data_IF_262649625644
#
_entry.id   IF_262649625644
#
_cell.length_a   1.000
_cell.length_b   1.000
_cell.length_c   1.000
_cell.angle_alpha   90.00
_cell.angle_beta   90.00
_cell.angle_gamma   90.00
#
_symmetry.space_group_name_H-M   'P 1'
#
loop_
_entity.id
_entity.type
_entity.pdbx_description
1 polymer ?
#
# COMPACT_ATOMS: atom_id res chain seq x y z
N UNK A 1 -51.68 -52.87 -10.01
CA UNK A 1 -51.64 -51.62 -10.22
C UNK A 1 -51.46 -50.60 -9.34
N UNK A 2 -51.22 -50.42 -7.78
CA UNK A 2 -50.45 -49.65 -7.03
C UNK A 2 -49.25 -49.60 -6.58
N UNK A 3 -48.58 -50.42 -6.72
CA UNK A 3 -46.77 -50.62 -7.03
C UNK A 3 -46.26 -49.60 -8.30
N UNK A 4 -46.97 -49.53 -9.38
CA UNK A 4 -46.26 -48.69 -10.63
C UNK A 4 -46.31 -47.25 -10.29
N UNK A 5 -47.65 -46.72 -9.50
CA UNK A 5 -47.81 -45.39 -9.67
C UNK A 5 -46.83 -44.74 -8.80
N UNK A 6 -46.31 -45.26 -7.70
CA UNK A 6 -45.54 -44.75 -6.75
C UNK A 6 -43.90 -44.67 -7.14
N UNK A 7 -43.73 -45.93 -8.10
CA UNK A 7 -42.04 -45.34 -8.93
C UNK A 7 -42.38 -44.37 -9.59
N UNK A 8 -43.34 -43.86 -10.14
CA UNK A 8 -43.45 -42.71 -10.88
C UNK A 8 -43.61 -41.35 -10.33
N UNK A 9 -43.90 -41.46 -9.33
CA UNK A 9 -44.22 -40.39 -8.55
C UNK A 9 -42.55 -39.89 -7.86
N UNK A 10 -42.11 -41.07 -7.66
CA UNK A 10 -40.29 -40.63 -6.63
C UNK A 10 -39.53 -40.26 -8.52
N UNK A 11 -39.35 -40.58 -9.51
CA UNK A 11 -38.93 -40.02 -10.91
C UNK A 11 -39.57 -38.93 -11.10
N UNK A 12 -40.19 -38.20 -10.85
CA UNK A 12 -40.42 -36.53 -11.06
C UNK A 12 -40.03 -36.27 -10.42
N UNK A 13 -40.17 -36.32 -8.61
CA UNK A 13 -39.51 -35.86 -7.72
C UNK A 13 -37.77 -35.85 -8.07
N UNK A 14 -37.24 -37.07 -8.47
CA UNK A 14 -36.14 -36.81 -8.51
C UNK A 14 -35.75 -36.01 -9.80
N UNK A 15 -36.53 -35.80 -10.65
CA UNK A 15 -36.18 -35.18 -12.00
C UNK A 15 -36.37 -33.21 -11.52
N UNK A 16 -37.48 -33.09 -10.56
CA UNK A 16 -37.89 -31.54 -10.11
C UNK A 16 -36.74 -31.21 -8.83
N UNK A 17 -36.05 -31.70 -8.65
CA UNK A 17 -34.70 -31.87 -7.29
C UNK A 17 -34.12 -31.43 -8.11
N UNK A 18 -33.44 -32.38 -9.94
CA UNK A 18 -32.01 -32.20 -10.04
C UNK A 18 -31.98 -30.60 -11.10
N UNK A 19 -33.41 -30.22 -11.32
CA UNK A 19 -33.42 -29.12 -12.44
C UNK A 19 -32.92 -27.80 -11.37
N UNK A 20 -33.34 -27.89 -9.95
CA UNK A 20 -33.24 -26.46 -9.52
C UNK A 20 -31.80 -26.13 -9.07
N UNK A 21 -30.76 -27.20 -9.24
CA UNK A 21 -29.31 -27.06 -8.62
C UNK A 21 -28.22 -26.41 -9.84
N UNK A 22 -29.12 -26.16 -11.05
CA UNK A 22 -27.76 -25.14 -11.85
C UNK A 22 -29.15 -23.59 -12.57
N UNK A 23 -29.48 -23.17 -11.56
CA UNK A 23 -29.45 -21.89 -11.73
C UNK A 23 -27.90 -20.88 -11.49
N UNK A 24 -27.11 -21.69 -12.53
CA UNK A 24 -26.10 -20.54 -12.58
C UNK A 24 -27.07 -19.09 -12.39
N UNK A 25 -25.90 -18.49 -11.91
CA UNK A 25 -26.18 -16.84 -11.34
C UNK A 25 -25.04 -16.86 -12.42
N UNK A 26 -25.50 -16.41 -13.42
CA UNK A 26 -24.70 -15.50 -14.41
C UNK A 26 -25.21 -14.36 -14.07
N UNK A 27 -24.04 -13.66 -13.24
CA UNK A 27 -23.94 -12.33 -12.56
C UNK A 27 -23.93 -11.69 -14.60
N UNK A 28 -25.18 -11.01 -15.17
CA UNK A 28 -25.21 -10.67 -15.98
C UNK A 28 -24.50 -9.04 -15.53
N UNK A 29 -23.02 -8.94 -16.37
CA UNK A 29 -22.77 -7.68 -16.05
C UNK A 29 -23.51 -6.56 -16.79
N UNK A 30 -24.08 -5.52 -16.21
CA UNK A 30 -24.51 -4.88 -17.29
C UNK A 30 -23.84 -4.37 -18.17
N UNK A 31 -23.67 -4.10 -19.79
CA UNK A 31 -22.80 -3.60 -20.46
C UNK A 31 -21.89 -2.34 -19.76
N UNK A 32 -21.10 -2.26 -19.72
CA UNK A 32 -20.82 -0.49 -19.99
C UNK A 32 -21.11 -0.15 -20.20
N UNK A 33 -21.20 1.10 -20.00
CA UNK A 33 -22.01 2.45 -20.29
C UNK A 33 -21.19 2.89 -21.63
N UNK A 34 -21.50 3.13 -22.35
CA UNK A 34 -20.52 2.93 -24.07
C UNK A 34 -19.90 4.81 -23.57
N UNK A 35 -21.03 5.55 -22.78
CA UNK A 35 -20.31 7.00 -22.80
C UNK A 35 -20.22 7.19 -21.63
N UNK A 36 -19.71 6.17 -20.75
CA UNK A 36 -18.95 6.59 -19.42
C UNK A 36 -17.69 6.39 -19.52
N UNK A 37 -16.83 8.06 -19.31
CA UNK A 37 -15.97 7.71 -19.29
C UNK A 37 -14.89 8.60 -17.80
N UNK A 38 -13.49 8.56 -18.06
CA UNK A 38 -12.48 8.23 -16.80
C UNK A 38 -11.14 9.06 -17.19
N UNK A 39 -11.27 10.25 -16.66
CA UNK A 39 -10.30 11.13 -17.02
C UNK A 39 -8.63 11.08 -15.40
N UNK A 40 -8.06 10.58 -16.04
CA UNK A 40 -6.50 10.30 -15.07
C UNK A 40 -5.43 11.21 -15.01
N UNK A 41 -5.23 11.82 -13.62
CA UNK A 41 -4.01 12.45 -13.94
C UNK A 41 -2.96 11.83 -13.23
N UNK A 42 -1.93 11.84 -13.80
CA UNK A 42 -0.45 11.16 -13.22
C UNK A 42 0.42 11.84 -12.65
N UNK A 43 1.53 12.26 -11.30
CA UNK A 43 2.53 12.53 -11.45
C UNK A 43 3.47 12.48 -12.50
N UNK A 44 3.54 10.70 -12.83
CA UNK A 44 4.39 10.26 -13.58
C UNK A 44 4.14 9.59 -14.94
N UNK A 45 5.02 8.46 -15.17
CA UNK A 45 4.19 7.82 -16.62
C UNK A 45 4.17 6.01 -16.24
N UNK A 46 4.85 5.26 -17.10
CA UNK A 46 5.07 4.57 -17.46
C UNK A 46 6.81 3.77 -16.69
N UNK A 47 7.56 4.64 -16.48
CA UNK A 47 8.66 4.56 -15.91
C UNK A 47 9.14 5.00 -14.64
N UNK A 48 7.55 4.58 -14.25
CA UNK A 48 7.94 5.28 -12.21
C UNK A 48 6.90 4.34 -12.25
N UNK A 49 7.16 3.62 -10.74
CA UNK A 49 6.91 2.15 -10.11
C UNK A 49 5.03 2.62 -9.91
N UNK A 50 5.28 3.51 -8.91
CA UNK A 50 4.00 4.10 -8.65
C UNK A 50 2.72 4.42 -9.42
N UNK A 51 2.90 4.78 -10.49
CA UNK A 51 2.47 5.71 -11.77
C UNK A 51 1.76 4.21 -13.00
N UNK A 52 2.97 3.52 -12.45
CA UNK A 52 2.62 2.28 -13.26
C UNK A 52 1.96 1.24 -12.58
N UNK A 53 2.00 0.97 -11.36
CA UNK A 53 0.78 0.29 -10.56
C UNK A 53 -0.50 1.14 -10.50
N UNK A 54 -1.01 1.71 -10.59
CA UNK A 54 -2.11 2.88 -11.23
C UNK A 54 -2.80 2.53 -12.10
N UNK A 55 -1.66 2.73 -13.17
CA UNK A 55 -1.95 2.63 -14.66
C UNK A 55 -2.44 1.22 -15.17
N UNK A 56 -1.88 -0.15 -14.04
CA UNK A 56 -2.19 -1.25 -14.51
C UNK A 56 -3.01 -1.99 -14.11
N UNK A 57 -4.20 -0.95 -12.43
CA UNK A 57 -4.54 -1.42 -11.59
C UNK A 57 -5.71 -0.64 -12.90
N UNK A 58 -5.84 0.56 -13.54
CA UNK A 58 -7.24 1.11 -14.13
C UNK A 58 -7.41 0.13 -15.44
N UNK A 59 -6.21 -0.03 -15.77
CA UNK A 59 -6.40 -0.93 -17.62
C UNK A 59 -6.89 -2.70 -16.60
N UNK A 60 -7.13 -2.97 -15.81
CA UNK A 60 -7.46 -3.62 -15.42
C UNK A 60 -8.44 -4.37 -14.88
N UNK A 61 -9.26 -2.99 -13.71
CA UNK A 61 -10.50 -2.58 -13.87
C UNK A 61 -11.77 -2.54 -14.90
N UNK A 62 -11.14 -1.75 -15.65
CA UNK A 62 -11.94 -1.44 -17.16
C UNK A 62 -12.10 -2.83 -18.34
N UNK A 63 -11.08 -3.44 -18.19
CA UNK A 63 -11.01 -4.65 -18.87
C UNK A 63 -12.04 -5.80 -18.41
N UNK A 64 -11.58 -5.82 -16.78
CA UNK A 64 -13.07 -6.52 -16.16
C UNK A 64 -14.02 -6.54 -16.26
N UNK A 65 -14.50 -4.91 -16.07
CA UNK A 65 -15.69 -4.17 -16.55
C UNK A 65 -16.31 -4.07 -17.66
N UNK A 66 -15.83 -4.37 -19.12
CA UNK A 66 -15.96 -3.87 -20.21
C UNK A 66 -15.72 -3.01 -21.16
N UNK A 67 -15.32 -1.67 -19.68
CA UNK A 67 -15.12 -0.42 -20.40
C UNK A 67 -13.48 -0.21 -21.86
N UNK A 68 -14.52 0.62 -22.82
CA UNK A 68 -13.02 0.51 -24.18
C UNK A 68 -12.08 1.83 -23.44
N UNK A 69 -10.61 1.12 -23.71
CA UNK A 69 -9.78 1.87 -23.55
C UNK A 69 -9.47 3.15 -24.15
N UNK A 70 -10.41 3.93 -25.06
CA UNK A 70 -10.83 5.04 -25.72
C UNK A 70 -11.75 5.98 -25.00
N UNK A 71 -12.26 5.55 -23.91
CA UNK A 71 -12.94 6.35 -22.68
C UNK A 71 -12.06 6.49 -21.52
N UNK A 72 -10.99 6.19 -21.27
CA UNK A 72 -9.75 6.19 -20.47
C UNK A 72 -8.67 7.55 -21.25
N UNK A 73 -8.91 8.74 -20.26
CA UNK A 73 -8.21 9.76 -21.14
C UNK A 73 -7.04 10.50 -19.97
N UNK A 74 -5.97 10.24 -20.51
CA UNK A 74 -4.67 9.79 -19.53
C UNK A 74 -4.03 11.69 -19.65
N UNK A 75 -3.35 11.71 -18.62
CA UNK A 75 -2.36 13.04 -18.15
C UNK A 75 -1.50 12.75 -17.31
N UNK A 76 -0.25 12.71 -18.28
CA UNK A 76 0.85 11.89 -17.65
C UNK A 76 1.97 13.50 -17.47
N UNK A 77 2.82 13.19 -15.77
CA UNK A 77 3.58 13.99 -15.98
C UNK A 77 2.82 15.57 -15.12
N UNK A 78 2.26 15.09 -14.93
CA UNK A 78 1.25 16.29 -13.99
C UNK A 78 1.94 16.65 -12.46
N UNK A 79 2.34 17.83 -12.15
CA UNK A 79 3.26 18.59 -10.98
C UNK A 79 1.71 18.70 -10.02
N UNK A 80 2.45 18.52 -8.99
CA UNK A 80 1.30 19.05 -8.01
C UNK A 80 1.41 20.36 -7.62
N UNK A 81 0.75 21.39 -8.94
CA UNK A 81 0.07 22.62 -8.80
C UNK A 81 -0.77 22.91 -9.21
N UNK A 82 -1.27 24.03 -9.63
CA UNK A 82 -2.16 24.21 -10.56
C UNK A 82 -2.69 23.41 -12.09
N UNK A 83 -1.43 23.27 -12.21
CA UNK A 83 -1.59 22.63 -13.68
C UNK A 83 -2.84 21.19 -13.92
N UNK A 84 -2.78 20.47 -12.05
CA UNK A 84 -3.35 19.58 -11.89
C UNK A 84 -4.90 20.03 -11.68
N UNK A 85 -5.20 20.41 -11.32
CA UNK A 85 -6.73 21.75 -11.57
C UNK A 85 -7.06 21.78 -12.81
N UNK A 86 -6.00 22.91 -13.68
CA UNK A 86 -6.27 23.05 -14.76
C UNK A 86 -6.39 21.33 -16.45
N UNK A 87 -5.78 20.57 -15.63
CA UNK A 87 -5.79 19.06 -15.89
C UNK A 87 -7.60 18.54 -15.70
N UNK A 88 -7.76 18.43 -14.35
CA UNK A 88 -8.90 18.27 -13.93
C UNK A 88 -10.55 18.70 -14.88
N UNK A 89 -10.22 20.32 -15.00
CA UNK A 89 -11.42 20.98 -15.56
C UNK A 89 -11.45 20.55 -16.97
N UNK A 90 -10.08 20.81 -17.62
CA UNK A 90 -9.90 19.58 -18.93
C UNK A 90 -10.43 18.82 -19.47
N UNK A 91 -10.30 17.66 -18.40
CA UNK A 91 -10.93 16.11 -18.16
C UNK A 91 -12.52 16.65 -18.28
N UNK A 92 -12.88 16.95 -17.50
CA UNK A 92 -14.27 17.39 -17.54
C UNK A 92 -15.23 17.84 -18.97
N UNK A 93 -14.37 18.58 -19.41
CA UNK A 93 -15.06 19.49 -20.30
C UNK A 93 -14.76 18.40 -21.64
N UNK A 94 -14.07 17.27 -21.57
CA UNK A 94 -14.13 16.27 -22.85
C UNK A 94 -15.29 14.85 -22.09
N UNK A 95 -15.49 15.47 -21.14
CA UNK A 95 -16.93 14.35 -20.89
C UNK A 95 -17.18 13.36 -19.74
N UNK A 96 -15.69 13.28 -19.16
CA UNK A 96 -15.35 12.56 -18.38
C UNK A 96 -16.49 12.84 -17.01
N UNK A 97 -16.97 12.17 -16.55
CA UNK A 97 -17.73 11.27 -15.35
C UNK A 97 -17.05 11.54 -13.97
N UNK A 98 -16.10 10.80 -14.45
CA UNK A 98 -15.21 10.68 -12.94
C UNK A 98 -13.74 10.82 -13.20
N UNK A 99 -12.92 11.65 -12.31
CA UNK A 99 -11.49 12.28 -12.88
C UNK A 99 -10.56 11.77 -11.39
N UNK A 100 -9.89 11.30 -11.33
CA UNK A 100 -8.88 10.59 -10.96
C UNK A 100 -7.30 10.75 -10.66
N UNK A 101 -6.63 11.45 -9.52
CA UNK A 101 -5.34 12.03 -10.05
C UNK A 101 -4.52 10.97 -8.89
N UNK A 102 -3.43 10.78 -8.67
CA UNK A 102 -2.66 9.55 -8.28
C UNK A 102 -1.80 10.30 -7.02
N UNK A 103 -1.67 11.39 -7.25
CA UNK A 103 -0.33 11.98 -6.21
C UNK A 103 -1.06 12.70 -5.36
N UNK A 104 -0.76 12.95 -3.61
CA UNK A 104 -1.02 13.92 -2.90
C UNK A 104 -1.23 14.91 -2.48
N UNK A 105 -0.33 15.51 -3.55
CA UNK A 105 -0.40 16.86 -3.43
C UNK A 105 -1.15 17.66 -4.30
N UNK A 106 -1.41 16.71 -5.45
CA UNK A 106 -2.45 17.38 -6.52
C UNK A 106 -4.32 17.20 -5.79
N UNK A 107 -4.40 16.91 -4.01
CA UNK A 107 -5.61 16.64 -3.32
C UNK A 107 -6.72 18.45 -3.75
N UNK A 108 -5.52 19.01 -3.01
CA UNK A 108 -5.77 20.46 -3.14
C UNK A 108 -6.39 21.31 -4.28
N UNK A 109 -5.76 20.54 -5.59
CA UNK A 109 -6.28 21.12 -6.75
C UNK A 109 -7.56 20.85 -7.45
N UNK A 110 -7.42 19.34 -6.85
CA UNK A 110 -8.99 18.19 -6.93
C UNK A 110 -10.14 18.81 -6.30
N UNK A 111 -9.80 18.81 -4.98
CA UNK A 111 -11.47 19.57 -4.42
C UNK A 111 -11.46 20.81 -5.15
N UNK A 112 -10.79 21.84 -5.14
CA UNK A 112 -11.24 23.00 -6.30
C UNK A 112 -12.31 22.65 -7.65
N UNK A 113 -11.66 21.82 -8.22
CA UNK A 113 -12.23 21.11 -9.54
C UNK A 113 -13.65 20.40 -9.52
N UNK A 114 -13.84 19.55 -7.94
CA UNK A 114 -15.29 19.06 -7.36
C UNK A 114 -15.97 20.50 -7.03
N UNK A 115 -15.61 21.80 -6.31
CA UNK A 115 -16.12 22.75 -6.38
C UNK A 115 -16.99 23.63 -7.22
N UNK A 116 -16.17 23.43 -8.52
CA UNK A 116 -16.91 24.22 -9.42
C UNK A 116 -17.48 23.57 -10.38
N UNK A 117 -17.18 21.83 -10.86
CA UNK A 117 -18.24 20.88 -11.39
C UNK A 117 -18.77 19.56 -10.26
N UNK A 118 -20.10 20.47 -9.62
CA UNK A 118 -21.02 19.18 -8.69
C UNK A 118 -21.28 18.19 -9.20
N UNK A 119 -21.20 18.32 -10.64
CA UNK A 119 -21.63 16.67 -11.08
C UNK A 119 -20.70 15.96 -11.83
N UNK A 120 -19.71 15.77 -11.35
CA UNK A 120 -18.35 15.23 -11.82
C UNK A 120 -17.93 14.47 -10.32
N UNK A 121 -17.84 13.34 -10.70
CA UNK A 121 -16.73 12.57 -9.33
C UNK A 121 -15.38 13.12 -9.28
N UNK A 122 -15.04 13.46 -8.02
CA UNK A 122 -13.28 13.78 -8.30
C UNK A 122 -12.69 12.60 -6.87
N UNK A 123 -11.88 11.70 -7.48
CA UNK A 123 -10.87 11.25 -6.58
C UNK A 123 -9.62 11.84 -6.61
N UNK A 124 -9.14 11.49 -5.07
CA UNK A 124 -7.39 12.14 -5.07
C UNK A 124 -7.17 11.25 -4.11
N UNK A 125 -6.18 10.15 -5.24
CA UNK A 125 -5.77 8.46 -4.41
C UNK A 125 -5.33 9.30 -3.45
N UNK A 126 -4.45 8.27 -2.32
CA UNK A 126 -3.79 9.14 -1.39
C UNK A 126 -3.70 10.32 -0.42
N UNK A 127 -4.97 10.90 -0.84
CA UNK A 127 -5.38 12.16 0.17
C UNK A 127 -6.30 11.71 1.45
N UNK A 128 -6.12 12.94 2.08
CA UNK A 128 -6.27 12.25 3.27
C UNK A 128 -7.71 13.53 3.80
N UNK A 129 -7.83 14.14 3.67
CA UNK A 129 -9.31 15.30 3.73
C UNK A 129 -10.59 15.38 3.22
N UNK A 130 -11.16 14.60 2.26
CA UNK A 130 -12.11 14.12 1.85
C UNK A 130 -13.67 14.09 2.01
N UNK A 131 -13.83 13.17 3.55
CA UNK A 131 -14.27 13.66 4.85
C UNK A 131 -14.73 14.40 5.61
N UNK A 132 -13.68 15.50 5.31
CA UNK A 132 -13.49 17.15 6.36
C UNK A 132 -13.64 18.23 5.02
N UNK A 133 -13.71 18.28 3.80
CA UNK A 133 -14.09 19.38 2.72
C UNK A 133 -14.78 19.85 2.77
N UNK A 134 -16.12 19.00 3.24
CA UNK A 134 -17.30 20.02 2.95
C UNK A 134 -17.55 19.68 1.45
N UNK A 135 -16.88 18.94 0.11
CA UNK A 135 -17.35 18.96 -1.05
C UNK A 135 -18.10 17.32 -0.98
N UNK A 136 -19.33 17.13 -1.47
CA UNK A 136 -19.62 15.93 -1.63
C UNK A 136 -19.25 14.70 -2.67
N UNK A 137 -18.63 15.62 -3.82
CA UNK A 137 -18.25 14.91 -4.96
C UNK A 137 -16.72 14.52 -4.59
N UNK A 138 -15.96 14.75 -3.83
CA UNK A 138 -14.50 14.73 -3.97
C UNK A 138 -14.53 13.70 -2.90
N UNK A 139 -13.55 12.69 -2.86
CA UNK A 139 -13.20 11.57 -2.76
C UNK A 139 -12.08 11.23 -2.41
N UNK A 140 -11.37 10.68 -1.36
CA UNK A 140 -9.89 9.77 -1.15
C UNK A 140 -9.88 8.38 -1.29
N UNK A 141 -9.21 7.85 -1.58
CA UNK A 141 -8.75 6.53 -1.32
C UNK A 141 -7.06 5.88 -1.19
N UNK A 142 -7.39 5.20 -0.34
CA UNK A 142 -5.51 4.63 0.18
C UNK A 142 -6.09 2.97 0.24
N UNK A 143 -5.14 2.42 0.17
CA UNK A 143 -5.08 0.89 0.65
C UNK A 143 -4.49 0.65 2.22
N UNK A 144 -4.31 -0.44 2.74
CA UNK A 144 -4.52 -0.63 3.92
C UNK A 144 -2.77 -1.27 3.65
N UNK A 145 -2.17 -0.25 3.17
CA UNK A 145 -1.12 -1.15 2.42
C UNK A 145 0.01 -1.45 4.05
N UNK A 146 0.25 -0.69 4.44
CA UNK A 146 0.73 -1.20 6.11
C UNK A 146 0.95 -3.01 6.26
N UNK A 147 -0.67 -3.61 5.92
CA UNK A 147 -0.43 -4.97 5.75
C UNK A 147 0.72 -5.82 4.86
N UNK A 148 0.45 -5.21 3.81
CA UNK A 148 1.11 -5.54 3.37
C UNK A 148 3.02 -5.74 3.27
N UNK A 149 3.26 -4.35 4.16
CA UNK A 149 4.55 -3.62 4.63
C UNK A 149 4.63 -4.74 5.25
N UNK A 150 4.05 -5.43 6.49
CA UNK A 150 4.34 -6.24 7.75
C UNK A 150 4.52 -7.48 7.11
N UNK A 151 3.63 -8.00 5.59
CA UNK A 151 3.59 -9.17 5.25
C UNK A 151 5.38 -9.39 4.53
N UNK A 152 5.41 -8.62 4.03
CA UNK A 152 7.01 -8.41 3.59
C UNK A 152 8.45 -7.94 4.76
N UNK A 153 7.87 -7.72 5.83
CA UNK A 153 8.94 -7.74 6.88
C UNK A 153 9.20 -9.04 7.11
N UNK A 154 8.03 -9.76 7.55
CA UNK A 154 8.23 -11.63 7.38
C UNK A 154 8.74 -11.91 6.55
N UNK A 155 8.78 -11.70 5.78
CA UNK A 155 9.62 -12.67 4.70
C UNK A 155 11.14 -11.90 4.66
N UNK A 156 11.57 -10.66 5.23
CA UNK A 156 13.02 -10.15 5.67
C UNK A 156 13.28 -11.26 6.97
N UNK A 157 12.55 -10.75 7.78
CA UNK A 157 12.62 -12.06 8.73
C UNK A 157 13.11 -13.13 8.97
N UNK A 158 12.68 -14.27 8.12
CA UNK A 158 12.76 -15.43 7.35
C UNK A 158 14.01 -15.39 7.25
N UNK A 159 14.51 -14.53 6.09
CA UNK A 159 15.54 -14.68 6.06
C UNK A 159 17.07 -14.55 6.85
N UNK A 160 16.52 -13.11 7.83
CA UNK A 160 17.80 -13.25 8.70
C UNK A 160 17.57 -14.54 9.46
N UNK A 161 16.51 -14.73 9.85
CA UNK A 161 16.87 -16.45 10.52
C UNK A 161 16.88 -17.24 9.68
N UNK A 162 16.87 -17.57 8.68
CA UNK A 162 17.74 -18.39 7.73
C UNK A 162 19.68 -18.21 7.82
N UNK A 163 19.86 -16.97 7.83
CA UNK A 163 21.15 -16.25 8.52
C UNK A 163 22.15 -16.87 9.17
N UNK A 164 21.15 -16.53 10.31
CA UNK A 164 21.61 -16.36 11.70
C UNK A 164 21.77 -17.85 12.17
N UNK A 165 20.70 -18.63 11.24
CA UNK A 165 20.83 -20.42 11.90
C UNK A 165 21.90 -21.00 11.73
N UNK A 166 22.09 -20.91 9.89
CA UNK A 166 23.34 -21.10 9.25
C UNK A 166 24.55 -20.86 9.88
N UNK A 167 24.90 -19.75 10.13
CA UNK A 167 25.68 -19.40 10.82
C UNK A 167 26.94 -18.20 10.05
N UNK A 168 25.85 -17.64 8.69
CA UNK A 168 26.76 -16.80 8.08
C UNK A 168 26.25 -15.41 8.68
N UNK A 169 25.48 -14.91 9.47
CA UNK A 169 25.39 -14.11 10.30
C UNK A 169 25.42 -13.84 11.36
N UNK A 170 26.59 -13.80 11.89
CA UNK A 170 26.78 -13.91 13.53
C UNK A 170 27.34 -12.59 13.87
N UNK A 171 27.79 -12.77 15.62
CA UNK A 171 28.36 -11.18 15.43
C UNK A 171 29.88 -12.07 15.48
N UNK A 172 30.16 -12.95 15.01
CA UNK A 172 31.94 -13.60 14.80
C UNK A 172 32.13 -13.31 13.68
N UNK A 173 31.08 -13.23 12.85
CA UNK A 173 31.45 -13.55 10.89
C UNK A 173 31.00 -12.11 10.56
N UNK A 174 30.00 -11.36 11.15
CA UNK A 174 29.44 -10.06 10.48
C UNK A 174 29.44 -9.38 11.57
N UNK A 175 30.12 -8.72 11.86
CA UNK A 175 30.59 -8.18 14.04
C UNK A 175 29.59 -6.57 13.10
N UNK A 176 29.81 -5.72 12.19
CA UNK A 176 28.83 -4.77 11.60
C UNK A 176 28.00 -4.79 11.82
N UNK A 177 26.80 -5.63 11.95
CA UNK A 177 25.55 -6.15 11.40
C UNK A 177 24.88 -6.37 12.48
N UNK A 178 25.78 -6.00 13.99
CA UNK A 178 24.96 -5.97 14.79
C UNK A 178 25.26 -4.89 15.67
N UNK A 179 24.56 -4.37 16.75
CA UNK A 179 24.58 -3.28 17.71
C UNK A 179 25.19 -3.82 19.05
N UNK A 180 25.50 -2.60 19.96
CA UNK A 180 26.38 -3.12 21.22
C UNK A 180 25.49 -4.57 21.99
N UNK A 181 24.25 -4.02 21.84
CA UNK A 181 23.67 -5.20 22.43
C UNK A 181 22.94 -6.74 21.70
N UNK A 182 23.84 -6.53 20.52
CA UNK A 182 23.31 -7.71 19.98
C UNK A 182 22.40 -8.17 18.90
N UNK A 183 21.84 -6.90 18.97
CA UNK A 183 20.40 -6.76 17.76
C UNK A 183 21.27 -6.90 16.61
N UNK A 184 20.48 -7.53 15.39
CA UNK A 184 20.80 -7.23 14.40
C UNK A 184 20.28 -5.73 13.41
N UNK A 185 20.76 -5.15 12.75
CA UNK A 185 21.23 -4.10 11.64
C UNK A 185 20.02 -4.45 10.82
N UNK A 186 19.26 -3.62 10.02
CA UNK A 186 18.40 -3.45 8.67
C UNK A 186 18.16 -1.78 8.99
N UNK A 187 17.89 -1.81 7.53
CA UNK A 187 17.54 -0.24 7.28
C UNK A 187 16.27 -0.13 6.08
N UNK A 188 15.86 1.18 6.21
CA UNK A 188 14.78 1.28 5.85
C UNK A 188 15.17 2.92 4.50
N UNK A 189 14.64 2.65 3.49
CA UNK A 189 15.29 4.21 2.72
C UNK A 189 13.24 4.58 2.37
N UNK A 190 13.47 5.72 3.32
CA UNK A 190 12.37 6.44 3.50
C UNK A 190 12.18 7.66 2.43
N UNK A 191 11.05 8.01 1.98
CA UNK A 191 10.69 9.24 1.02
C UNK A 191 10.72 10.28 2.10
N UNK A 192 9.84 10.96 2.78
CA UNK A 192 9.16 11.85 3.47
C UNK A 192 9.10 11.08 5.18
N UNK A 193 9.07 12.32 6.10
CA UNK A 193 8.68 11.86 7.21
C UNK A 193 7.35 12.15 7.75
N UNK A 194 6.62 11.53 6.72
CA UNK A 194 5.08 11.77 6.77
C UNK A 194 4.20 10.05 7.36
N UNK A 195 2.84 10.71 8.04
CA UNK A 195 2.67 9.30 8.63
C UNK A 195 2.55 7.74 7.67
N UNK A 196 2.19 8.48 6.54
CA UNK A 196 2.01 6.89 5.29
C UNK A 196 3.50 6.44 5.52
N UNK A 197 4.81 6.87 5.77
CA UNK A 197 6.29 6.35 6.15
C UNK A 197 6.27 5.88 6.87
N UNK A 198 5.81 6.66 7.90
CA UNK A 198 6.64 6.06 9.05
C UNK A 198 5.30 5.08 9.82
N UNK A 199 4.12 4.75 9.37
CA UNK A 199 3.11 3.51 9.02
C UNK A 199 3.48 2.49 8.71
N UNK A 200 4.10 2.78 7.34
CA UNK A 200 5.34 1.64 6.28
C UNK A 200 5.88 1.26 6.85
N UNK A 201 7.27 2.17 7.71
CA UNK A 201 8.60 1.61 7.66
C UNK A 201 8.20 1.06 9.04
N UNK A 202 7.35 1.39 9.66
CA UNK A 202 7.32 0.48 11.16
C UNK A 202 6.58 -0.63 10.92
N UNK A 203 5.56 -1.26 10.62
CA UNK A 203 5.04 -2.38 9.79
C UNK A 203 5.57 -2.90 9.40
N UNK A 204 7.15 -2.60 8.26
CA UNK A 204 8.08 -3.34 7.74
C UNK A 204 8.67 -3.98 9.15
N UNK A 205 8.72 -3.27 10.18
CA UNK A 205 9.80 -4.01 11.36
C UNK A 205 9.61 -4.46 12.23
N UNK A 206 8.05 -4.40 12.37
CA UNK A 206 7.23 -5.11 12.79
C UNK A 206 6.67 -6.83 12.68
N UNK A 207 7.13 -6.70 11.15
CA UNK A 207 7.12 -7.80 10.45
C UNK A 207 8.36 -9.00 10.76
N UNK A 208 9.42 -8.04 10.61
CA UNK A 208 10.75 -8.69 10.71
C UNK A 208 10.94 -9.12 12.30
N UNK A 209 10.59 -8.07 13.13
CA UNK A 209 10.15 -8.78 14.49
C UNK A 209 9.54 -9.77 14.92
N UNK A 210 8.41 -9.77 14.38
CA UNK A 210 7.73 -11.11 14.71
C UNK A 210 8.38 -12.69 14.55
N UNK A 211 9.60 -12.28 14.07
CA UNK A 211 10.32 -13.33 13.31
C UNK A 211 12.07 -13.72 13.88
N UNK A 212 12.69 -12.42 13.87
CA UNK A 212 13.77 -11.79 14.76
C UNK A 212 13.49 -10.69 15.76
N UNK A 213 12.84 -10.99 17.33
CA UNK A 213 12.78 -9.96 18.00
C UNK A 213 13.87 -9.08 18.18
N UNK A 214 14.99 -9.56 17.59
CA UNK A 214 16.37 -8.78 18.80
C UNK A 214 16.54 -8.00 17.18
N UNK A 215 16.51 -7.64 16.57
CA UNK A 215 16.64 -6.41 15.63
C UNK A 215 16.09 -4.82 15.46
N UNK A 216 16.85 -4.13 14.98
CA UNK A 216 16.79 -2.82 14.90
C UNK A 216 17.12 -1.88 13.68
N UNK A 217 16.40 -1.40 13.69
CA UNK A 217 16.48 -0.30 12.22
C UNK A 217 16.76 0.79 11.79
N UNK A 218 17.70 1.64 10.76
CA UNK A 218 17.96 2.61 10.25
C UNK A 218 16.70 2.93 9.45
N UNK A 219 16.37 4.06 9.56
CA UNK A 219 15.68 5.28 8.23
C UNK A 219 16.58 5.76 7.79
N UNK A 220 16.72 6.22 6.29
CA UNK A 220 17.27 7.23 6.13
C UNK A 220 16.21 8.13 5.02
N UNK A 221 15.92 9.33 5.16
CA UNK A 221 15.18 10.14 4.24
C UNK A 221 15.99 10.59 2.81
N UNK A 222 15.02 10.04 1.32
CA UNK A 222 15.66 10.81 0.28
C UNK A 222 15.14 12.20 0.41
N UNK A 223 14.26 12.76 0.85
CA UNK A 223 13.06 14.00 0.87
C UNK A 223 12.80 13.81 -0.48
N UNK A 224 12.58 12.80 -1.14
CA UNK A 224 11.77 12.29 -2.79
C UNK A 224 11.19 11.42 -2.52
N UNK A 225 9.71 11.55 -3.67
CA UNK A 225 9.25 10.26 -3.68
C UNK A 225 9.90 9.47 -4.48
N UNK A 226 10.06 9.97 -5.76
CA UNK A 226 11.40 9.50 -6.80
C UNK A 226 12.87 9.99 -6.84
N UNK A 227 13.82 9.30 -6.80
CA UNK A 227 15.02 9.90 -7.19
C UNK A 227 16.15 8.52 -6.97
N UNK A 228 16.57 7.81 -8.28
CA UNK A 228 17.08 6.80 -8.25
C UNK A 228 18.89 6.85 -7.47
N UNK A 229 19.29 8.08 -7.44
CA UNK A 229 20.66 8.10 -6.96
C UNK A 229 20.81 8.59 -5.84
N UNK A 230 19.70 9.17 -5.00
CA UNK A 230 19.46 9.66 -4.02
C UNK A 230 18.76 7.67 -3.09
N UNK A 231 17.98 7.37 -3.51
CA UNK A 231 17.69 5.86 -2.96
C UNK A 231 18.90 5.27 -3.06
N UNK A 232 19.62 4.61 -4.02
CA UNK A 232 20.90 4.19 -4.25
C UNK A 232 21.91 4.73 -2.97
N UNK A 233 22.06 6.14 -3.20
CA UNK A 233 23.37 6.28 -1.91
C UNK A 233 22.36 6.23 -0.78
N UNK A 234 21.28 6.50 -0.37
CA UNK A 234 20.95 5.37 1.37
C UNK A 234 20.76 4.13 1.86
N UNK A 235 20.67 3.44 0.37
CA UNK A 235 20.86 1.60 0.53
C UNK A 235 22.12 2.08 1.01
N UNK A 236 23.24 2.11 -0.05
CA UNK A 236 24.59 1.74 0.01
C UNK A 236 24.85 2.46 1.50
N UNK A 237 24.83 3.38 1.69
CA UNK A 237 24.68 4.01 3.35
C UNK A 237 24.42 3.00 4.54
N UNK A 238 23.07 2.84 4.51
CA UNK A 238 22.74 1.75 5.50
C UNK A 238 23.39 0.21 5.66
N UNK A 239 23.78 0.40 4.05
CA UNK A 239 24.64 -1.42 4.42
C UNK A 239 26.35 -1.03 4.76
N UNK A 240 26.78 0.37 4.63
CA UNK A 240 28.05 0.64 5.11
C UNK A 240 27.86 0.68 6.38
N UNK A 241 26.56 1.05 7.25
CA UNK A 241 26.33 1.02 8.75
C UNK A 241 26.17 -0.19 9.25
N UNK A 242 25.69 -1.54 8.10
CA UNK A 242 25.82 -3.04 9.20
C UNK A 242 24.27 -3.49 8.87
N UNK A 243 23.95 -2.42 7.89
CA UNK A 243 22.46 -2.87 7.68
C UNK A 243 21.81 -4.50 6.41
N UNK A 244 21.61 -5.63 7.16
CA UNK A 244 21.11 -6.59 5.86
C UNK A 244 20.13 -6.89 5.42
N UNK A 245 19.42 -6.01 5.56
CA UNK A 245 18.28 -6.41 4.69
C UNK A 245 17.55 -4.69 4.82
N UNK A 246 17.38 -4.07 3.59
CA UNK A 246 16.94 -2.88 3.41
C UNK A 246 15.49 -2.75 2.51
N UNK A 247 14.76 -2.08 3.62
CA UNK A 247 13.32 -2.05 3.17
C UNK A 247 13.64 -0.27 1.90
N UNK A 248 11.79 -0.03 1.37
CA UNK A 248 12.51 0.91 0.83
C UNK A 248 10.34 1.43 0.78
N UNK A 249 10.34 2.88 0.67
CA UNK A 249 9.40 3.56 0.83
C UNK A 249 9.06 4.13 -1.05
N UNK A 250 10.36 5.04 -0.50
CA UNK A 250 10.65 5.60 -1.88
C UNK A 250 10.52 4.89 -3.10
N UNK A 251 10.05 5.64 -4.82
CA UNK A 251 9.23 4.68 -5.74
C UNK A 251 10.36 4.25 -6.55
N UNK A 252 11.50 4.30 -6.55
CA UNK A 252 12.66 4.07 -7.50
C UNK A 252 12.71 2.81 -7.30
N UNK A 253 13.83 2.42 -8.68
CA UNK A 253 14.72 1.12 -8.14
C UNK A 253 16.30 1.56 -7.84
N UNK A 254 16.31 2.56 -7.33
CA UNK A 254 17.56 3.31 -6.97
C UNK A 254 18.71 1.88 -5.88
N UNK A 255 17.26 1.64 -4.88
CA UNK A 255 17.54 1.25 -3.42
C UNK A 255 18.04 -0.50 -3.62
N UNK A 256 17.16 -1.18 -4.40
CA UNK A 256 17.16 -2.62 -4.88
C UNK A 256 18.37 -2.72 -5.82
N UNK A 257 18.21 -1.61 -6.93
CA UNK A 257 20.24 -1.79 -7.52
C UNK A 257 21.03 -1.46 -7.06
N UNK A 258 21.21 -1.01 -6.10
CA UNK A 258 21.84 -0.51 -5.08
C UNK A 258 22.79 -1.93 -4.43
N UNK A 259 21.89 -2.62 -3.72
CA UNK A 259 21.81 -3.50 -2.78
C UNK A 259 22.62 -4.98 -3.39
N UNK A 260 22.10 -5.45 -4.60
CA UNK A 260 22.36 -6.08 -6.06
C UNK A 260 23.70 -6.03 -6.48
N UNK A 261 24.16 -4.76 -6.33
CA UNK A 261 25.87 -4.19 -6.54
C UNK A 261 26.25 -4.85 -5.21
N UNK A 262 26.26 -4.52 -4.32
CA UNK A 262 26.90 -4.80 -3.31
C UNK A 262 26.91 -6.24 -2.79
N UNK A 263 25.40 -7.23 -3.08
CA UNK A 263 25.72 -9.03 -2.93
C UNK A 263 26.76 -9.19 -3.52
N UNK A 264 26.70 -8.66 -5.18
CA UNK A 264 27.21 -9.70 -6.41
C UNK A 264 28.84 -8.70 -5.74
N UNK A 265 29.28 -7.47 -5.14
CA UNK A 265 30.72 -7.65 -4.20
C UNK A 265 30.95 -8.44 -2.88
N UNK A 266 29.86 -9.25 -2.75
CA UNK A 266 30.07 -9.66 -1.24
C UNK A 266 29.83 -9.73 -0.36
N UNK A 267 29.12 -8.39 0.04
CA UNK A 267 28.10 -8.32 0.97
C UNK A 267 27.22 -8.66 1.61
N UNK A 268 26.90 -9.66 2.87
CA UNK A 268 25.58 -9.69 2.97
C UNK A 268 24.72 -8.62 2.62
N UNK A 269 23.17 -9.07 2.53
CA UNK A 269 22.40 -7.73 2.12
C UNK A 269 21.63 -7.99 1.32
N UNK A 270 20.07 -7.97 1.39
CA UNK A 270 19.14 -8.11 0.77
C UNK A 270 18.12 -6.80 0.70
N UNK A 271 16.89 -6.83 -0.33
CA UNK A 271 16.33 -5.96 -0.32
C UNK A 271 14.91 -6.24 0.02
N UNK A 272 14.18 -5.28 0.02
CA UNK A 272 12.53 -5.64 -0.11
C UNK A 272 11.86 -4.35 -1.04
N UNK A 273 11.34 -4.15 -1.69
CA UNK A 273 11.21 -3.46 -2.45
C UNK A 273 9.52 -2.69 -2.36
N UNK A 274 8.85 -1.69 -3.33
CA UNK A 274 8.02 -1.27 -3.23
C UNK A 274 7.25 -1.00 -4.63
N UNK A 275 5.73 -1.23 -4.35
CA UNK A 275 4.88 -0.80 -5.89
C UNK A 275 4.54 -1.95 -6.75
N UNK A 276 6.11 -2.60 -7.44
CA UNK A 276 6.41 -3.29 -8.38
C UNK A 276 7.19 -4.38 -8.52
N UNK A 277 7.69 -5.16 -8.90
CA UNK A 277 8.33 -6.51 -8.71
C UNK A 277 9.75 -6.29 -8.95
N UNK A 278 10.23 -6.08 -8.12
CA UNK A 278 12.08 -5.37 -8.41
C UNK A 278 12.97 -6.99 -8.93
N UNK A 279 12.04 -8.03 -9.29
CA UNK A 279 13.31 -9.09 -9.50
C UNK A 279 14.28 -8.71 -10.36
N UNK A 280 13.77 -8.29 -11.55
CA UNK A 280 14.59 -7.52 -13.29
C UNK A 280 15.65 -7.13 -12.24
N UNK A 281 15.26 -6.04 -11.71
CA UNK A 281 16.85 -5.18 -11.06
C UNK A 281 17.60 -5.38 -10.47
N UNK A 282 16.76 -6.46 -9.15
CA UNK A 282 17.84 -6.73 -8.32
C UNK A 282 17.73 -8.61 -8.13
N UNK A 283 17.81 -9.52 -9.43
CA UNK A 283 17.15 -10.84 -9.00
C UNK A 283 18.25 -11.72 -8.24
N UNK A 284 18.72 -11.55 -7.29
CA UNK A 284 19.64 -12.10 -6.39
C UNK A 284 19.31 -11.19 -4.88
N UNK A 285 18.97 -10.17 -4.90
CA UNK A 285 19.07 -9.76 -3.83
C UNK A 285 18.02 -9.30 -3.53
N UNK A 286 16.56 -9.39 -4.15
CA UNK A 286 15.49 -8.84 -4.20
C UNK A 286 14.72 -9.79 -3.73
N UNK A 287 13.81 -10.16 -2.65
CA UNK A 287 13.35 -10.87 -1.59
C UNK A 287 11.87 -11.10 -2.40
N UNK A 288 11.27 -9.81 -2.16
CA UNK A 288 9.78 -9.50 -2.97
C UNK A 288 9.56 -7.98 -2.63
N UNK A 289 8.37 -7.46 -2.97
CA UNK A 289 7.69 -6.13 -2.67
C UNK A 289 6.55 -5.87 -2.07
N UNK A 290 6.80 -5.22 -1.06
CA UNK A 290 5.06 -4.84 -0.92
C UNK A 290 4.50 -3.84 -2.12
N UNK A 291 3.50 -4.73 -2.42
CA UNK A 291 1.91 -3.92 -3.16
C UNK A 291 1.18 -3.61 -3.04
N UNK A 292 0.00 -2.60 -3.80
CA UNK A 292 -0.97 -2.36 -3.85
C UNK A 292 -1.35 -2.82 -5.03
N UNK A 293 -2.53 -3.57 -4.72
CA UNK A 293 -3.26 -3.92 -5.85
C UNK A 293 -4.91 -2.95 -5.91
N UNK A 294 -4.38 -1.69 -6.98
CA UNK A 294 -5.37 -0.58 -7.22
C UNK A 294 -6.63 -1.03 -7.78
N UNK A 295 -6.68 -2.34 -8.61
CA UNK A 295 -7.51 -3.15 -9.76
C UNK A 295 -8.90 -2.63 -8.43
N UNK A 296 -8.66 -3.67 -7.41
CA UNK A 296 -9.55 -3.32 -6.18
C UNK A 296 -10.40 -2.42 -6.12
N UNK A 297 -9.79 -1.01 -5.80
CA UNK A 297 -10.51 0.02 -5.65
C UNK A 297 -11.47 0.56 -6.91
N UNK A 298 -10.06 0.76 -8.08
CA UNK A 298 -10.82 0.83 -9.52
C UNK A 298 -12.26 0.09 -10.04
N UNK A 299 -12.30 -0.87 -9.66
CA UNK A 299 -13.38 -1.39 -10.23
C UNK A 299 -14.52 -1.51 -9.34
N UNK A 300 -13.85 -1.11 -8.08
CA UNK A 300 -15.41 -0.28 -6.75
C UNK A 300 -16.01 0.89 -7.46
N UNK A 301 -14.82 1.96 -7.86
CA UNK A 301 -15.44 2.97 -8.35
C UNK A 301 -16.04 3.45 -9.69
N UNK A 302 -15.59 2.69 -10.59
CA UNK A 302 -16.31 2.49 -11.75
C UNK A 302 -17.94 2.32 -11.82
N UNK A 303 -18.20 0.84 -11.46
CA UNK A 303 -18.83 0.27 -11.21
C UNK A 303 -20.24 1.12 -10.47
N UNK A 304 -19.48 1.89 -9.09
CA UNK A 304 -20.20 2.88 -8.43
C UNK A 304 -20.92 3.76 -9.17
N UNK A 305 -19.84 4.49 -10.14
CA UNK A 305 -20.23 5.79 -10.49
C UNK A 305 -20.85 5.35 -11.81
N UNK A 306 -20.92 4.07 -12.67
CA UNK A 306 -21.72 4.26 -14.14
C UNK A 306 -23.15 4.01 -13.48
N UNK A 307 -22.85 3.09 -12.04
CA UNK A 307 -24.55 2.83 -11.43
C UNK A 307 -25.09 4.22 -11.30
N UNK A 308 -24.74 4.92 -11.10
CA UNK A 308 -25.24 6.52 -10.71
C UNK A 308 -25.76 6.48 -9.47
N UNK A 309 -24.57 5.56 -8.31
CA UNK A 309 -23.96 5.87 -7.09
C UNK A 309 -23.34 6.82 -6.71
N UNK A 310 -23.13 6.90 -5.09
CA UNK A 310 -22.09 7.93 -4.55
C UNK A 310 -21.12 6.88 -4.00
N UNK A 311 -19.73 7.30 -4.03
CA UNK A 311 -18.51 6.71 -3.42
C UNK A 311 -18.34 7.08 -2.29
N UNK A 312 -17.78 6.52 -0.75
CA UNK A 312 -17.51 6.72 0.02
C UNK A 312 -16.80 7.96 0.08
N UNK A 313 -16.63 9.13 1.27
CA UNK A 313 -15.48 10.24 1.20
C UNK A 313 -14.45 9.29 1.26
N UNK A 314 -13.89 8.57 2.09
CA UNK A 314 -12.48 7.46 2.22
C UNK A 314 -12.73 6.35 2.03
N UNK A 315 -12.26 5.80 1.48
CA UNK A 315 -11.73 4.43 1.00
C UNK A 315 -10.35 3.64 1.12
N UNK A 316 -10.49 2.55 2.20
CA UNK A 316 -9.39 1.79 2.61
C UNK A 316 -9.95 0.62 3.13
N UNK A 317 -9.14 0.06 2.07
CA UNK A 317 -9.28 -1.75 2.20
C UNK A 317 -8.14 -2.54 2.17
N UNK A 318 -7.55 -3.61 2.92
CA UNK A 318 -6.16 -4.08 2.82
C UNK A 318 -6.39 -5.61 2.29
N UNK A 319 -5.80 -6.76 3.20
CA UNK A 319 -5.91 -8.03 2.16
C UNK A 319 -7.36 -8.87 2.21
N UNK A 320 -8.22 -7.91 3.16
CA UNK A 320 -9.59 -8.49 3.39
C UNK A 320 -10.39 -8.37 2.04
N UNK A 321 -10.22 -7.24 1.24
CA UNK A 321 -10.72 -6.86 -0.04
C UNK A 321 -9.24 -7.20 -1.29
N UNK A 322 -8.39 -8.06 -0.88
CA UNK A 322 -7.05 -8.07 -1.90
C UNK A 322 -6.88 -7.04 -2.45
N UNK A 323 -7.00 -5.70 -1.54
CA UNK A 323 -6.54 -4.43 -2.15
C UNK A 323 -4.92 -4.39 -1.66
N UNK A 324 -4.32 -5.22 -1.40
CA UNK A 324 -2.93 -5.27 -0.90
C UNK A 324 -2.70 -6.74 -1.06
N UNK A 325 -0.87 -6.81 -1.23
CA UNK A 325 -0.35 -7.96 -1.69
C UNK A 325 1.26 -8.25 -1.55
N UNK A 326 1.47 -9.12 -1.75
CA UNK A 326 3.61 -8.72 -1.99
C UNK A 326 3.71 -9.28 -3.36
N UNK A 327 4.59 -9.45 -4.32
CA UNK A 327 5.32 -9.54 -5.24
C UNK A 327 5.84 -10.75 -5.35
N UNK A 328 5.93 -12.03 -6.36
CA UNK A 328 6.75 -13.28 -6.38
C UNK A 328 7.94 -13.22 -5.75
N UNK A 329 8.01 -14.49 -4.50
CA UNK A 329 9.30 -14.38 -3.71
C UNK A 329 10.69 -14.06 -4.79
N UNK A 330 11.70 -13.77 -4.57
CA UNK A 330 13.02 -13.80 -5.51
C UNK A 330 13.76 -15.28 -4.23
N UNK A 331 14.67 -15.58 -5.16
CA UNK A 331 15.35 -16.99 -5.19
C UNK A 331 16.22 -17.27 -3.94
N UNK A 332 16.62 -15.89 -3.27
CA UNK A 332 17.12 -15.49 -2.07
C UNK A 332 16.15 -15.62 -0.69
N UNK A 333 14.91 -16.25 -1.28
CA UNK A 333 13.92 -16.07 0.01
C UNK A 333 14.25 -17.18 0.76
N UNK A 334 14.21 -17.42 1.95
CA UNK A 334 14.14 -18.54 2.46
C UNK A 334 13.63 -19.79 2.58
N UNK A 335 14.22 -20.77 2.62
CA UNK A 335 13.14 -22.36 2.62
C UNK A 335 11.45 -22.05 3.42
N UNK A 336 10.22 -22.72 2.97
CA UNK A 336 9.31 -22.23 3.61
C UNK A 336 8.80 -20.87 3.71
N UNK A 337 9.12 -20.31 3.00
CA UNK A 337 8.58 -18.70 3.11
C UNK A 337 7.32 -18.50 2.89
N UNK A 338 6.86 -19.36 1.66
CA UNK A 338 5.83 -19.09 1.01
C UNK A 338 4.16 -19.92 1.78
N UNK A 339 4.85 -20.95 2.30
CA UNK A 339 3.90 -21.44 3.69
C UNK A 339 3.58 -20.29 4.78
N UNK A 340 4.62 -19.80 5.15
CA UNK A 340 4.50 -19.14 6.38
C UNK A 340 3.76 -17.70 6.12
N UNK A 341 4.20 -17.12 4.89
CA UNK A 341 3.33 -16.10 4.61
C UNK A 341 1.74 -16.21 4.02
N UNK A 342 1.62 -17.36 3.79
CA UNK A 342 0.25 -17.67 2.86
C UNK A 342 -0.80 -17.81 4.48
N UNK A 343 -0.06 -18.50 5.58
CA UNK A 343 -0.42 -18.17 7.25
C UNK A 343 -0.55 -16.89 7.43
N UNK A 344 0.48 -16.27 7.65
CA UNK A 344 0.28 -14.94 7.62
C UNK A 344 -0.74 -13.81 7.27
N UNK A 345 -1.04 -14.01 5.81
CA UNK A 345 -2.16 -13.22 4.91
C UNK A 345 -3.64 -13.80 5.22
N UNK A 346 -3.53 -15.38 5.82
CA UNK A 346 -4.94 -16.10 6.03
C UNK A 346 -5.52 -15.11 7.33
N UNK A 347 -4.71 -14.66 8.10
CA UNK A 347 -4.51 -13.79 9.41
C UNK A 347 -4.83 -12.02 9.21
N UNK A 348 -4.51 -11.87 8.35
CA UNK A 348 -4.57 -10.13 7.84
C UNK A 348 -5.65 -10.07 7.06
N UNK A 349 -6.20 -11.57 6.18
CA UNK A 349 -7.41 -11.32 5.99
C UNK A 349 -8.94 -11.80 6.87
N UNK A 350 -8.37 -12.48 7.38
CA UNK A 350 -9.93 -12.71 8.54
C UNK A 350 -9.84 -11.60 10.00
N UNK A 351 -8.45 -11.19 9.95
CA UNK A 351 -8.93 -9.60 10.92
C UNK A 351 -7.79 -10.39 12.25
N UNK A 352 -7.52 -11.48 12.37
CA UNK A 352 -7.01 -11.93 13.28
C UNK A 352 -5.45 -11.86 13.83
N UNK A 353 -4.81 -11.34 13.03
CA UNK A 353 -3.11 -10.35 13.08
C UNK A 353 -3.48 -8.46 12.76
N UNK A 354 -3.04 -8.09 14.18
CA UNK A 354 -3.00 -6.56 14.06
C UNK A 354 -1.72 -6.49 13.81
N UNK A 355 -1.64 -5.98 13.09
CA UNK A 355 -0.05 -4.97 12.34
C UNK A 355 0.53 -4.60 13.56
N UNK A 356 -0.32 -3.16 14.36
CA UNK A 356 0.42 -2.11 15.46
C UNK A 356 -0.36 -2.75 16.45
N UNK A 357 -0.57 -4.18 17.25
CA UNK A 357 -1.07 -4.78 18.14
C UNK A 357 -0.04 -3.82 19.26
N UNK A 358 -0.20 -3.54 20.10
CA UNK A 358 0.68 -2.34 21.03
C UNK A 358 1.38 -3.37 22.21
N UNK A 359 0.83 -4.83 22.31
CA UNK A 359 1.77 -5.44 23.19
C UNK A 359 3.18 -5.66 22.37
N UNK A 360 3.09 -5.73 21.27
CA UNK A 360 4.44 -5.98 20.10
C UNK A 360 5.51 -4.77 20.27
N UNK A 361 5.04 -3.54 21.13
CA UNK A 361 6.22 -2.49 20.91
C UNK A 361 6.06 -1.48 21.66
N UNK A 362 6.87 -0.91 22.08
CA UNK A 362 7.50 0.40 23.00
C UNK A 362 7.43 1.93 22.43
N UNK A 363 7.15 2.82 23.20
CA UNK A 363 7.42 3.94 23.01
C UNK A 363 8.04 5.01 24.11
N UNK A 364 9.92 5.24 23.94
CA UNK A 364 10.01 5.61 24.84
C UNK A 364 10.18 4.79 26.59
N UNK A 365 10.25 3.40 25.73
CA UNK A 365 10.38 2.58 27.21
C UNK A 365 8.83 1.59 27.66
N UNK A 366 8.19 2.61 27.44
CA UNK A 366 6.87 2.37 27.68
C UNK A 366 6.01 1.89 26.95
N UNK A 367 4.76 0.99 27.44
CA UNK A 367 3.65 0.40 27.41
C UNK A 367 2.76 1.35 26.47
N UNK A 368 2.33 1.35 25.21
CA UNK A 368 1.11 2.26 24.77
C UNK A 368 -0.13 1.93 25.00
N UNK A 369 -0.83 2.81 25.40
CA UNK A 369 -2.11 2.70 25.50
C UNK A 369 -3.31 3.27 24.79
N UNK A 370 -3.19 4.89 24.88
CA UNK A 370 -3.45 5.16 24.18
C UNK A 370 -2.66 6.42 23.02
N UNK A 371 -3.52 6.88 22.30
CA UNK A 371 -2.62 7.33 21.31
C UNK A 371 -3.77 8.72 20.39
N UNK A 372 -3.80 9.76 20.53
CA UNK A 372 -4.50 10.77 20.21
C UNK A 372 -4.05 11.09 18.65
N UNK A 373 -4.80 10.95 17.57
CA UNK A 373 -4.34 11.47 16.64
C UNK A 373 -5.33 12.24 16.03
N UNK A 374 -4.91 13.71 15.76
CA UNK A 374 -5.44 14.61 14.71
C UNK A 374 -5.67 14.55 13.34
N UNK A 375 -7.13 14.36 12.89
CA UNK A 375 -7.31 14.30 11.59
C UNK A 375 -7.50 15.83 10.87
N UNK A 376 -6.81 16.54 10.83
CA UNK A 376 -7.53 18.04 10.24
C UNK A 376 -6.05 17.89 9.24
N UNK A 377 -6.25 18.34 8.20
CA UNK A 377 -5.35 18.76 7.10
C UNK A 377 -4.92 19.84 7.33
N UNK A 378 -3.33 19.94 7.69
CA UNK A 378 -2.43 20.90 7.66
C UNK A 378 -1.95 22.05 6.76
N UNK A 379 -1.95 23.18 7.33
CA UNK A 379 -1.41 24.33 6.08
C UNK A 379 0.12 24.38 6.95
N UNK A 380 1.21 23.52 6.43
CA UNK A 380 2.32 23.60 6.91
C UNK A 380 3.57 24.70 6.68
N UNK A 381 2.83 25.77 5.60
CA UNK A 381 3.99 26.99 5.46
C UNK A 381 3.58 28.09 6.71
N UNK A 382 2.62 27.77 7.51
CA UNK A 382 2.65 28.83 8.59
C UNK A 382 3.36 27.66 9.96
N UNK A 383 3.50 28.59 10.70
CA UNK A 383 4.35 28.06 12.10
C UNK A 383 4.06 28.80 12.67
N UNK A 384 2.91 28.18 14.52
CA UNK A 384 3.04 26.75 14.30
C UNK A 384 1.74 26.31 12.61
N UNK A 385 1.90 24.87 12.24
CA UNK A 385 0.65 24.92 11.08
C UNK A 385 -0.64 24.90 11.53
N UNK A 386 -0.96 25.45 10.76
CA UNK A 386 -2.42 25.94 11.27
C UNK A 386 -4.06 24.51 10.07
N UNK A 387 -4.61 24.34 10.60
CA UNK A 387 -5.81 24.20 10.16
C UNK A 387 -6.44 24.50 9.02
N UNK A 388 -6.48 23.80 7.24
CA UNK A 388 -6.86 24.13 6.05
C UNK A 388 -8.37 23.74 6.56
N UNK A 389 -8.42 22.65 6.49
CA UNK A 389 -9.70 21.34 7.09
C UNK A 389 -9.58 21.41 8.49
N UNK A 390 -10.58 21.55 9.52
CA UNK A 390 -10.49 21.11 11.00
C UNK A 390 -11.02 19.60 10.53
N UNK A 391 -9.91 18.50 11.25
CA UNK A 391 -10.90 17.30 11.44
C UNK A 391 -11.26 17.16 13.24
N UNK A 392 -11.88 15.66 13.47
CA UNK A 392 -11.59 15.75 14.73
C UNK A 392 -10.28 14.83 15.45
N UNK A 393 -10.06 14.80 16.62
CA UNK A 393 -9.15 14.26 17.05
C UNK A 393 -9.46 13.27 17.66
N UNK A 394 -9.17 11.64 17.38
CA UNK A 394 -9.90 10.44 17.88
C UNK A 394 -8.67 9.92 18.16
N UNK A 395 -9.11 8.55 19.66
CA UNK A 395 -7.96 7.90 20.09
C UNK A 395 -8.02 6.80 19.07
N UNK A 396 -7.25 6.50 18.78
CA UNK A 396 -6.48 5.28 17.79
C UNK A 396 -6.00 4.17 18.20
N UNK A 397 -5.72 4.07 19.88
CA UNK A 397 -5.84 2.78 20.19
C UNK A 397 -7.12 2.41 20.50
N UNK A 398 -7.36 1.20 20.26
CA UNK A 398 -9.07 0.79 20.05
C UNK A 398 -8.53 -1.27 19.99
N UNK A 399 -9.32 -1.71 21.24
CA UNK A 399 -8.72 -3.36 21.73
C UNK A 399 -7.58 -3.77 21.43
N UNK A 400 -6.36 -3.18 22.30
CA UNK A 400 -5.02 -3.28 22.07
C UNK A 400 -4.50 -3.18 21.16
N UNK A 401 -5.27 -2.56 19.88
CA UNK A 401 -3.94 -2.34 18.72
C UNK A 401 -4.25 -0.26 18.09
N UNK A 402 -3.43 -0.04 17.70
CA UNK A 402 -3.17 1.41 16.71
C UNK A 402 -4.04 0.51 15.68
N UNK A 403 -5.50 1.93 15.25
CA UNK A 403 -6.70 1.51 14.75
C UNK A 403 -6.13 1.96 12.87
N UNK A 404 -4.87 2.15 13.06
CA UNK A 404 -4.69 2.57 11.08
C UNK A 404 -6.14 2.70 9.91
N UNK A 405 -6.16 3.40 9.48
CA UNK A 405 -6.79 3.56 8.33
C UNK A 405 -8.33 3.52 8.50
N UNK A 406 -8.81 3.48 9.80
CA UNK A 406 -10.33 3.14 10.39
C UNK A 406 -10.69 4.67 10.16
N UNK A 407 -9.77 6.07 10.55
CA UNK A 407 -11.21 6.98 10.75
C UNK A 407 -10.91 8.02 9.59
N UNK A 408 -9.93 7.79 8.55
CA UNK A 408 -9.98 8.46 7.27
C UNK A 408 -8.99 6.68 6.32
N UNK A 409 -8.83 7.08 5.10
CA UNK A 409 -8.13 6.53 4.11
C UNK A 409 -6.71 6.46 4.39
N UNK A 410 -5.79 7.58 4.53
CA UNK A 410 -4.65 7.92 4.53
C UNK A 410 -4.29 7.49 6.04
N UNK A 411 -2.72 6.77 5.67
CA UNK A 411 -2.40 6.34 7.00
C UNK A 411 -2.14 7.74 8.09
N UNK A 412 -2.42 7.55 9.55
CA UNK A 412 -2.25 8.45 10.34
C UNK A 412 -1.32 7.77 11.86
N UNK A 413 -0.70 7.05 11.61
CA UNK A 413 0.30 6.40 12.42
C UNK A 413 1.61 7.12 12.67
N UNK A 414 1.76 7.68 13.64
CA UNK A 414 2.88 8.67 13.76
C UNK A 414 3.41 8.88 14.54
N UNK A 415 3.65 7.49 15.91
CA UNK A 415 4.71 6.79 16.47
C UNK A 415 5.46 6.48 16.73
N UNK A 416 6.72 6.65 17.02
CA UNK A 416 8.18 6.76 16.79
C UNK A 416 8.37 5.48 17.75
N UNK A 417 8.40 3.98 17.61
CA UNK A 417 8.28 3.02 18.28
C UNK A 417 9.92 2.54 18.55
N UNK A 418 10.20 1.75 19.98
CA UNK A 418 11.87 1.81 20.02
C UNK A 418 12.36 0.45 19.21
N UNK A 419 13.56 1.03 19.20
CA UNK A 419 14.27 -0.13 18.26
C UNK A 419 14.43 0.58 16.57
N UNK A 420 13.72 1.85 15.90
CA UNK A 420 14.11 2.11 15.49
C UNK A 420 14.54 3.67 15.16
N UNK A 421 15.36 3.77 14.74
CA UNK A 421 16.21 5.22 14.17
C UNK A 421 15.91 6.39 13.35
N UNK A 422 15.38 6.98 13.01
CA UNK A 422 15.42 8.22 11.73
C UNK A 422 16.81 9.36 12.04
N UNK A 423 17.51 8.86 10.24
CA UNK A 423 18.57 9.99 10.14
C UNK A 423 17.95 10.97 9.19
N UNK A 424 17.46 12.31 10.08
CA UNK A 424 17.01 13.23 9.51
C UNK A 424 18.01 14.21 8.47
N UNK A 425 18.83 13.82 8.52
CA UNK A 425 20.13 14.48 7.48
C UNK A 425 19.72 13.89 6.14
N UNK A 426 19.30 14.83 5.12
CA UNK A 426 18.56 14.63 3.69
C UNK A 426 20.40 13.53 2.78
N UNK A 427 19.98 12.71 2.50
CA UNK A 427 21.09 12.20 2.15
C UNK A 427 21.40 13.02 0.91
N UNK A 428 22.82 13.66 0.29
CA UNK A 428 22.81 14.80 -0.56
C UNK A 428 23.49 14.15 -1.93
#
# INVERSE_FOLDING_TARGET
MKKSMKKFVSLLLAAVMVVSVFAFNTVVFADADPDFKIGVILIGDETEGYSTAHINGIKEAAKELGIDEGNIIWKYKVPEDSTAYDSAIDLVGQGCQLVISNSYGHQTYMVQAAMDYPDTTFVAMTGDFAAISGCPNFKNAFTGIYESRYASGVVAGLKLKELMEDGTLTPETQPESFDEDGNVKVGYVGAFSYAEVVSGYTAFFLGIRSVVPNTVMEVKYTNSWFDIDKEGAAAEALIANGAVIIGQHADSTGAPAATQKLLDSGKICYSVGYNIDMLETAPTAALTSATNNWASYYKHAFETVMNGEELEADWAKGYSEDAVGITPFGESCAEGTAEYIADVEAQLKDGSLHVFDTSTFTVDGKEVTTAQCDLSFLDFTTNPPTPVYEGETVEAIKDGYFAESEFRSAPYFTLRIDGITEDEEAVE
#
